data_IF_038271190652
#
_entry.id   IF_038271190652
#
_cell.length_a   1.000
_cell.length_b   1.000
_cell.length_c   1.000
_cell.angle_alpha   90.00
_cell.angle_beta   90.00
_cell.angle_gamma   90.00
#
_symmetry.space_group_name_H-M   'P 1'
#
loop_
_entity.id
_entity.type
_entity.pdbx_description
1 polymer ?
#
# COMPACT_ATOMS: atom_id res chain seq x y z
N UNK A 1 3.58 25.72 6.26
CA UNK A 1 4.41 25.77 5.05
C UNK A 1 5.47 24.68 4.55
N UNK A 2 5.32 23.59 5.27
CA UNK A 2 6.35 22.36 5.01
C UNK A 2 5.51 21.29 4.56
N UNK A 3 3.84 20.94 5.13
CA UNK A 3 2.90 20.31 4.68
C UNK A 3 3.13 19.60 3.54
N UNK A 4 3.07 20.62 2.71
CA UNK A 4 2.40 20.14 1.25
C UNK A 4 3.20 18.96 -0.28
N UNK A 5 4.37 19.99 0.06
CA UNK A 5 5.97 19.00 -0.74
C UNK A 5 5.94 17.89 -0.58
N UNK A 6 5.90 17.14 0.82
CA UNK A 6 5.60 16.73 1.76
C UNK A 6 4.72 15.60 1.37
N UNK A 7 3.17 15.89 1.03
CA UNK A 7 1.97 14.88 0.00
C UNK A 7 2.50 14.56 -0.97
N UNK A 8 2.91 15.23 -2.18
CA UNK A 8 3.49 14.61 -3.45
C UNK A 8 4.55 13.72 -3.10
N UNK A 9 5.45 13.49 -1.84
CA UNK A 9 6.42 13.07 -2.07
C UNK A 9 5.95 11.64 -1.22
N UNK A 10 5.27 11.65 -0.33
CA UNK A 10 4.47 10.87 0.65
C UNK A 10 3.39 9.85 -0.15
N UNK A 11 2.76 10.46 -1.40
CA UNK A 11 2.14 9.86 -2.06
C UNK A 11 2.96 9.18 -2.82
N UNK A 12 3.55 9.61 -3.68
CA UNK A 12 4.43 8.69 -4.36
C UNK A 12 4.96 7.31 -3.69
N UNK A 13 5.63 7.73 -2.46
CA UNK A 13 6.06 6.70 -1.44
C UNK A 13 5.20 5.54 -1.04
N UNK A 14 4.14 6.12 -0.53
CA UNK A 14 3.21 5.03 -0.25
C UNK A 14 2.74 4.27 -1.24
N UNK A 15 2.21 5.00 -2.85
CA UNK A 15 1.95 4.36 -4.00
C UNK A 15 2.88 3.11 -4.22
N UNK A 16 4.17 3.62 -4.27
CA UNK A 16 5.21 2.20 -4.48
C UNK A 16 5.62 1.15 -3.83
N UNK A 17 5.59 1.59 -2.63
CA UNK A 17 5.59 0.74 -1.60
C UNK A 17 4.48 -0.33 -1.16
N UNK A 18 3.77 0.12 -1.54
CA UNK A 18 2.10 -0.44 -2.03
C UNK A 18 2.00 -1.52 -3.12
N UNK A 19 3.05 -1.01 -4.76
CA UNK A 19 3.32 -1.71 -5.38
C UNK A 19 4.28 -3.02 -5.59
N UNK A 20 5.08 -2.45 -4.49
CA UNK A 20 6.32 -3.37 -4.33
C UNK A 20 5.67 -4.73 -3.40
N UNK A 21 4.55 -4.19 -2.58
CA UNK A 21 3.96 -4.89 -1.70
C UNK A 21 3.23 -6.01 -2.34
N UNK A 22 2.28 -5.39 -3.53
CA UNK A 22 1.93 -6.71 -4.76
C UNK A 22 2.39 -7.51 -5.58
N UNK A 23 3.36 -6.77 -5.92
CA UNK A 23 4.42 -7.80 -6.85
C UNK A 23 5.32 -8.55 -5.89
N UNK A 24 5.72 -8.26 -4.66
CA UNK A 24 6.23 -9.39 -4.08
C UNK A 24 5.46 -10.78 -3.79
N UNK A 25 4.43 -9.81 -3.55
CA UNK A 25 3.34 -11.44 -2.69
C UNK A 25 3.33 -12.07 -4.06
N UNK A 26 3.08 -11.68 -5.25
CA UNK A 26 2.45 -12.62 -6.33
C UNK A 26 3.94 -13.41 -6.72
N UNK A 27 5.58 -12.64 -6.92
CA UNK A 27 6.01 -13.33 -7.05
C UNK A 27 6.74 -14.20 -6.24
N UNK A 28 6.96 -13.99 -4.87
CA UNK A 28 7.33 -15.12 -3.90
C UNK A 28 6.81 -16.30 -4.12
N UNK A 29 5.71 -17.06 -4.35
CA UNK A 29 5.46 -18.15 -4.47
C UNK A 29 6.08 -18.58 -5.57
N UNK A 30 5.79 -18.03 -6.65
CA UNK A 30 6.94 -18.50 -8.03
C UNK A 30 8.23 -18.73 -8.04
N UNK A 31 8.72 -17.74 -7.47
CA UNK A 31 10.16 -18.16 -6.95
C UNK A 31 10.62 -18.93 -6.36
N UNK A 32 9.74 -19.32 -5.03
CA UNK A 32 9.97 -20.44 -4.54
C UNK A 32 9.66 -21.78 -4.80
N UNK A 33 8.64 -22.46 -5.70
CA UNK A 33 8.26 -23.02 -6.59
C UNK A 33 9.59 -23.29 -7.82
N UNK A 34 10.15 -22.58 -8.15
CA UNK A 34 10.93 -22.69 -9.20
C UNK A 34 12.44 -22.32 -8.71
N UNK A 35 12.62 -22.74 -7.33
CA UNK A 35 14.16 -22.41 -6.60
C UNK A 35 14.43 -23.74 -5.57
N UNK A 36 13.15 -24.36 -5.24
CA UNK A 36 12.93 -25.16 -4.32
C UNK A 36 13.70 -26.19 -4.60
N UNK A 37 14.86 -26.46 -5.92
CA UNK A 37 15.86 -27.30 -5.99
C UNK A 37 17.17 -26.99 -5.61
N UNK A 38 17.50 -25.39 -4.87
CA UNK A 38 18.83 -25.49 -4.45
C UNK A 38 19.19 -24.70 -3.69
N UNK A 39 18.04 -23.71 -3.01
CA UNK A 39 18.55 -22.92 -1.71
C UNK A 39 17.22 -23.10 -0.75
N UNK A 40 17.34 -23.50 0.46
CA UNK A 40 16.87 -23.60 1.66
C UNK A 40 17.53 -22.66 2.58
N UNK A 41 17.31 -21.35 1.56
CA UNK A 41 17.88 -20.35 2.49
C UNK A 41 16.05 -19.38 2.53
N UNK A 42 14.87 -19.60 3.41
CA UNK A 42 13.83 -19.35 3.76
C UNK A 42 14.00 -18.30 4.62
N UNK A 43 14.73 -16.94 4.24
CA UNK A 43 14.51 -15.35 4.76
C UNK A 43 13.11 -15.65 5.06
N UNK A 44 12.47 -15.34 6.84
CA UNK A 44 11.45 -15.59 7.21
C UNK A 44 10.59 -14.26 6.69
N UNK A 45 9.71 -14.91 5.65
CA UNK A 45 9.26 -14.40 4.68
C UNK A 45 8.22 -13.61 5.97
N UNK A 46 7.54 -13.81 6.78
CA UNK A 46 6.76 -13.36 7.92
C UNK A 46 7.31 -11.61 8.11
N UNK A 47 8.61 -12.06 8.76
CA UNK A 47 8.93 -10.46 9.47
C UNK A 47 9.35 -9.46 8.39
N UNK A 48 9.46 -9.40 6.73
CA UNK A 48 9.60 -8.77 5.46
C UNK A 48 8.46 -8.44 5.65
N UNK A 49 6.93 -9.18 5.80
CA UNK A 49 6.39 -8.71 5.20
C UNK A 49 5.53 -7.45 6.70
N UNK A 50 5.81 -7.85 7.30
CA UNK A 50 5.34 -7.24 8.85
C UNK A 50 5.75 -6.20 8.68
N UNK A 51 7.48 -5.51 8.60
CA UNK A 51 8.04 -4.68 8.54
C UNK A 51 7.54 -3.53 7.58
N UNK A 52 7.40 -4.36 6.22
CA UNK A 52 6.46 -3.19 5.04
C UNK A 52 5.14 -2.79 5.20
N UNK A 53 3.98 -3.83 5.76
CA UNK A 53 2.89 -3.02 6.28
C UNK A 53 3.38 -2.20 7.40
N UNK A 54 4.04 -2.58 8.33
CA UNK A 54 4.69 -1.66 9.42
C UNK A 54 4.73 -0.20 9.08
N UNK A 55 5.20 0.39 7.80
CA UNK A 55 5.93 1.18 7.36
C UNK A 55 5.24 1.73 6.35
N UNK A 56 4.25 0.73 5.62
CA UNK A 56 3.30 1.42 4.59
C UNK A 56 1.92 2.06 5.11
N UNK A 57 1.84 1.44 6.28
CA UNK A 57 0.47 1.87 6.90
C UNK A 57 0.40 3.35 7.38
N UNK A 58 1.50 3.36 8.15
CA UNK A 58 1.34 4.96 8.24
C UNK A 58 1.60 6.13 7.71
N UNK A 59 2.79 5.55 6.33
CA UNK A 59 2.85 6.33 5.55
C UNK A 59 1.48 6.89 4.47
N UNK A 60 0.71 5.65 4.40
CA UNK A 60 -0.01 5.78 3.60
C UNK A 60 -1.15 6.82 4.32
N UNK A 61 -1.64 6.07 5.44
CA UNK A 61 -2.75 7.20 6.19
C UNK A 61 -2.36 8.48 6.33
N UNK A 62 -1.15 9.05 6.63
CA UNK A 62 -0.68 10.44 6.53
C UNK A 62 -1.07 10.88 5.26
N UNK A 63 -0.27 10.26 3.91
CA UNK A 63 -0.69 11.28 2.94
C UNK A 63 -2.00 10.87 2.35
N UNK A 64 -3.17 10.36 2.83
CA UNK A 64 -4.59 10.38 2.59
C UNK A 64 -5.19 10.97 3.63
N UNK A 65 -4.53 11.42 4.62
CA UNK A 65 -5.21 12.34 5.53
C UNK A 65 -4.86 13.61 4.89
N UNK A 66 -3.11 13.64 4.39
CA UNK A 66 -3.13 15.29 4.04
C UNK A 66 -3.59 15.61 2.54
N UNK A 67 -4.07 14.55 1.79
CA UNK A 67 -5.12 14.58 0.32
C UNK A 67 -6.61 15.05 0.86
N UNK A 68 -6.69 14.42 2.06
CA UNK A 68 -8.31 14.73 2.83
C UNK A 68 -8.35 16.20 2.99
N UNK A 69 -7.46 16.98 3.65
CA UNK A 69 -7.03 18.26 3.96
C UNK A 69 -7.02 19.23 2.50
N UNK A 70 -6.69 18.88 1.87
CA UNK A 70 -6.07 19.89 0.89
C UNK A 70 -7.06 19.49 -0.71
N UNK A 71 -7.68 18.49 -1.01
CA UNK A 71 -8.41 18.73 -1.83
C UNK A 71 -10.10 18.04 -1.73
N UNK A 72 -10.13 17.65 -0.47
CA UNK A 72 -11.64 17.30 0.75
C UNK A 72 -12.26 16.55 0.11
N UNK A 73 -11.61 15.62 -1.02
CA UNK A 73 -12.78 14.75 -1.44
C UNK A 73 -12.54 13.62 -1.01
N UNK A 74 -13.56 13.31 -0.15
CA UNK A 74 -14.09 12.51 0.79
C UNK A 74 -13.78 10.87 0.41
N UNK A 75 -14.37 10.54 -0.94
CA UNK A 75 -14.60 9.38 -1.26
C UNK A 75 -12.69 8.83 -2.04
N UNK A 76 -12.09 9.23 -2.28
CA UNK A 76 -10.71 9.02 -2.47
C UNK A 76 -10.19 8.65 -1.01
N UNK A 77 -10.05 9.29 -0.12
CA UNK A 77 -10.14 9.05 1.47
C UNK A 77 -10.41 7.54 1.87
N UNK A 78 -12.00 7.35 1.60
CA UNK A 78 -12.10 6.55 2.51
C UNK A 78 -12.26 5.09 1.31
N UNK A 79 -11.68 5.00 -0.11
CA UNK A 79 -11.56 3.99 -0.84
C UNK A 79 -10.23 3.48 -0.22
N UNK A 80 -8.87 4.65 -0.34
CA UNK A 80 -7.81 4.04 0.57
C UNK A 80 -7.64 3.69 1.96
N UNK A 81 -8.22 3.81 2.74
CA UNK A 81 -9.03 3.47 4.23
C UNK A 81 -9.38 2.33 4.31
N UNK A 82 -10.35 1.99 3.16
CA UNK A 82 -11.10 0.49 3.35
C UNK A 82 -9.88 -0.42 2.63
N UNK A 83 -8.90 0.17 1.65
CA UNK A 83 -7.87 -0.59 1.46
C UNK A 83 -6.60 -0.82 2.29
N UNK A 84 -6.93 -0.26 3.11
CA UNK A 84 -5.91 -0.32 4.55
C UNK A 84 -6.15 -1.20 5.47
N UNK A 85 -7.80 -1.34 5.45
CA UNK A 85 -8.06 -2.41 6.71
C UNK A 85 -7.83 -3.37 6.10
N UNK A 86 -8.16 -3.71 4.56
CA UNK A 86 -8.02 -4.76 3.92
C UNK A 86 -6.84 -5.31 4.08
N UNK A 87 -5.62 -4.86 4.06
CA UNK A 87 -4.20 -4.76 4.06
C UNK A 87 -4.31 -5.40 5.40
N UNK A 88 -4.43 -5.19 6.62
CA UNK A 88 -4.55 -5.36 7.99
C UNK A 88 -5.03 -6.49 8.51
N UNK A 89 -6.33 -6.89 7.99
CA UNK A 89 -7.01 -7.83 7.91
C UNK A 89 -6.23 -8.90 7.53
N UNK A 90 -5.69 -9.13 6.14
CA UNK A 90 -5.32 -9.67 5.43
C UNK A 90 -4.06 -10.55 6.66
N UNK A 91 -3.16 -9.33 7.23
CA UNK A 91 -2.02 -9.86 7.95
C UNK A 91 -2.94 -10.65 8.94
N UNK A 92 -3.66 -10.48 10.15
CA UNK A 92 -3.73 -11.12 11.27
C UNK A 92 -4.73 -12.10 11.24
N UNK A 93 -5.75 -11.95 9.96
CA UNK A 93 -6.17 -13.25 9.60
C UNK A 93 -5.59 -14.28 8.54
N UNK A 94 -4.68 -13.85 7.65
CA UNK A 94 -3.84 -15.21 7.12
C UNK A 94 -3.14 -16.17 8.07
N UNK A 95 -3.15 -16.01 9.24
CA UNK A 95 -2.87 -17.23 10.29
C UNK A 95 -3.82 -18.28 10.89
N UNK A 96 -4.63 -17.99 11.17
CA UNK A 96 -5.56 -18.26 11.98
C UNK A 96 -7.09 -18.84 10.90
N UNK A 97 -7.38 -18.52 9.73
CA UNK A 97 -9.07 -18.60 9.46
C UNK A 97 -9.05 -18.73 7.98
N UNK A 98 -7.60 -18.44 6.83
CA UNK A 98 -7.50 -18.24 5.93
C UNK A 98 -6.26 -19.52 5.46
N UNK A 99 -6.35 -19.97 4.32
CA UNK A 99 -5.81 -20.93 3.40
C UNK A 99 -4.60 -19.65 2.74
N UNK A 100 -3.00 -19.90 2.25
CA UNK A 100 -2.55 -19.76 1.78
C UNK A 100 -2.87 -18.41 0.03
N UNK A 101 -3.94 -19.14 -0.52
CA UNK A 101 -4.84 -18.44 -1.19
C UNK A 101 -5.40 -17.29 -1.45
N UNK A 102 -5.73 -17.08 0.06
CA UNK A 102 -6.87 -16.02 0.48
C UNK A 102 -6.02 -15.17 0.87
N UNK A 103 -5.01 -15.35 2.06
CA UNK A 103 -4.08 -14.34 1.97
C UNK A 103 -3.35 -13.21 0.87
N UNK A 104 -3.29 -14.18 -0.30
CA UNK A 104 -2.83 -13.48 -1.71
C UNK A 104 -4.31 -12.50 -2.34
N UNK A 105 -5.35 -12.95 -2.27
CA UNK A 105 -6.21 -12.71 -3.08
C UNK A 105 -6.57 -10.81 -2.20
N UNK A 106 -6.68 -11.19 -0.66
CA UNK A 106 -7.01 -10.03 0.51
C UNK A 106 -5.67 -8.88 0.32
N UNK A 107 -4.65 -9.24 0.05
CA UNK A 107 -3.43 -8.85 -0.13
C UNK A 107 -3.45 -7.50 -1.40
N UNK A 108 -3.52 -8.14 -2.68
CA UNK A 108 -3.54 -7.87 -3.81
C UNK A 108 -4.81 -7.10 -3.43
N UNK A 109 -5.54 -7.40 -3.70
CA UNK A 109 -7.16 -6.21 -3.54
C UNK A 109 -6.78 -5.05 -2.63
N UNK A 110 -6.47 -5.15 -1.60
CA UNK A 110 -6.16 -4.34 -0.51
C UNK A 110 -5.49 -3.13 -0.63
N UNK A 111 -4.15 -3.68 -1.54
CA UNK A 111 -2.83 -2.91 -2.66
C UNK A 111 -3.55 -2.29 -3.62
N UNK A 112 -4.28 -2.78 -4.55
CA UNK A 112 -4.62 -2.73 -5.53
C UNK A 112 -5.38 -0.90 -5.12
N UNK A 113 -6.42 -1.20 -4.00
CA UNK A 113 -7.54 -0.12 -3.27
C UNK A 113 -6.32 1.17 -3.06
N UNK A 114 -5.52 0.74 -2.42
CA UNK A 114 -4.12 1.97 -1.72
C UNK A 114 -3.75 2.74 -3.13
N UNK A 115 -3.35 1.63 -3.93
CA UNK A 115 -2.79 2.60 -4.90
C UNK A 115 -3.57 3.30 -5.63
N UNK A 116 -5.01 2.75 -5.75
CA UNK A 116 -6.32 3.98 -6.85
C UNK A 116 -5.79 4.86 -6.14
N UNK A 117 -6.44 4.95 -4.58
CA UNK A 117 -6.99 6.23 -3.82
C UNK A 117 -5.43 7.08 -3.93
N UNK A 118 -4.12 6.52 -3.57
CA UNK A 118 -3.07 7.67 -3.84
C UNK A 118 -2.52 7.94 -5.41
N UNK A 119 -3.08 7.13 -6.61
CA UNK A 119 -3.59 7.74 -7.83
C UNK A 119 -4.13 8.59 -7.98
N UNK A 120 -5.66 8.49 -7.30
CA UNK A 120 -6.11 9.41 -7.48
C UNK A 120 -5.90 10.90 -6.90
N UNK A 121 -5.31 10.82 -5.93
CA UNK A 121 -5.11 11.84 -4.94
C UNK A 121 -4.13 12.84 -5.85
N UNK A 122 -3.22 12.28 -6.49
CA UNK A 122 -2.13 12.94 -7.09
C UNK A 122 -2.26 13.43 -8.62
N UNK A 123 -3.63 12.44 -9.09
CA UNK A 123 -4.64 13.24 -10.34
C UNK A 123 -5.45 14.38 -10.06
N UNK A 124 -5.83 14.31 -8.89
CA UNK A 124 -6.54 15.30 -8.19
C UNK A 124 -5.81 16.63 -8.00
N UNK A 125 -4.63 16.29 -7.85
CA UNK A 125 -3.78 17.66 -7.07
C UNK A 125 -3.26 18.47 -7.98
N UNK A 126 -3.22 17.89 -9.51
CA UNK A 126 -2.81 18.36 -10.79
C UNK A 126 -3.54 18.97 -11.16
N UNK A 127 -4.64 18.41 -11.64
CA UNK A 127 -6.53 19.09 -12.09
C UNK A 127 -6.56 20.42 -11.53
N UNK A 128 -6.55 20.35 -9.60
CA UNK A 128 -6.71 21.72 -9.42
C UNK A 128 -5.38 22.80 -9.66
N UNK A 129 -4.34 22.51 -10.35
CA UNK A 129 -2.91 23.47 -10.35
C UNK A 129 -3.07 23.69 -8.75
N UNK A 130 -3.02 23.35 -7.92
CA UNK A 130 -2.87 23.40 -6.48
C UNK A 130 -1.39 24.39 -6.16
N UNK A 131 -1.38 25.33 -6.34
CA UNK A 131 -0.03 26.30 -6.13
C UNK A 131 0.61 25.60 -5.22
N UNK A 132 -0.41 25.68 -4.37
CA UNK A 132 0.48 25.67 -2.65
C UNK A 132 1.19 23.98 -2.69
N UNK A 133 0.98 23.15 -3.48
CA UNK A 133 1.63 21.71 -3.34
C UNK A 133 2.44 21.67 -4.35
N UNK A 134 2.85 22.55 -5.19
CA UNK A 134 4.22 22.55 -6.25
C UNK A 134 5.28 23.59 -5.93
N UNK A 135 5.09 23.85 -5.19
CA UNK A 135 6.25 25.01 -4.37
C UNK A 135 6.74 24.59 -3.48
#
# INVERSE_FOLDING_TARGET
MKLFNTQLTTDKFAGTVSLVCALQCLLMPSFFIATSGLVSLSIDNEFFHSIILLIAVPVSLFALFLGLKNHKNKLIFFIGLLGLIVLIAAFFFAKTFFGENEEILFTVLGSMMVIYAHYKNHETCKEIQCKSCHD
#
